data_IF_602308902796
#
_entry.id   IF_602308902796
#
_cell.length_a   1.000
_cell.length_b   1.000
_cell.length_c   1.000
_cell.angle_alpha   90.00
_cell.angle_beta   90.00
_cell.angle_gamma   90.00
#
_symmetry.space_group_name_H-M   'P 1'
#
loop_
_entity.id
_entity.type
_entity.pdbx_description
1 polymer ?
#
# COMPACT_ATOMS: atom_id res chain seq x y z
N UNK A 1 -40.48 3.71 37.90
CA UNK A 1 -41.13 3.30 36.24
C UNK A 1 -39.88 3.90 35.44
N UNK A 2 -39.87 5.17 35.26
CA UNK A 2 -39.07 5.79 34.42
C UNK A 2 -37.64 5.93 34.69
N UNK A 3 -37.14 4.95 35.83
CA UNK A 3 -35.40 5.10 36.29
C UNK A 3 -34.52 4.41 35.09
N UNK A 4 -35.16 3.78 34.51
CA UNK A 4 -34.43 2.37 33.78
C UNK A 4 -34.30 2.88 32.09
N UNK A 5 -34.55 4.27 32.23
CA UNK A 5 -34.43 4.38 30.78
C UNK A 5 -32.96 5.47 30.98
N UNK A 6 -32.62 5.99 31.85
CA UNK A 6 -31.11 6.37 32.00
C UNK A 6 -29.93 5.13 31.79
N UNK A 7 -30.97 4.12 32.82
CA UNK A 7 -29.54 3.22 32.70
C UNK A 7 -29.03 2.50 31.57
N UNK A 8 -30.26 2.47 30.31
CA UNK A 8 -30.06 1.78 29.52
C UNK A 8 -28.92 2.61 28.16
N UNK A 9 -29.10 4.36 28.35
CA UNK A 9 -28.54 5.41 27.65
C UNK A 9 -27.33 5.38 28.34
N UNK A 10 -27.00 4.81 29.59
CA UNK A 10 -25.33 4.89 30.40
C UNK A 10 -24.67 3.99 28.90
N UNK A 11 -25.38 2.69 29.48
CA UNK A 11 -24.91 1.67 28.37
C UNK A 11 -24.44 1.69 27.01
N UNK A 12 -25.25 2.42 26.23
CA UNK A 12 -25.21 2.93 25.34
C UNK A 12 -24.24 4.07 24.43
N UNK A 13 -24.04 4.90 26.12
CA UNK A 13 -22.86 5.76 25.93
C UNK A 13 -21.90 5.18 25.96
N UNK A 14 -21.36 4.45 26.87
CA UNK A 14 -20.04 3.54 27.38
C UNK A 14 -19.77 3.33 26.04
N UNK A 15 -20.96 2.33 25.08
CA UNK A 15 -20.12 1.32 24.02
C UNK A 15 -19.88 1.99 23.29
N UNK A 16 -20.42 3.37 22.84
CA UNK A 16 -20.23 4.26 22.30
C UNK A 16 -18.51 4.93 21.98
N UNK A 17 -18.58 4.98 23.17
CA UNK A 17 -17.12 5.89 23.50
C UNK A 17 -16.13 4.71 23.02
N UNK A 18 -16.39 3.22 23.38
CA UNK A 18 -14.98 2.17 23.12
C UNK A 18 -15.20 2.21 21.86
N UNK A 19 -16.42 2.44 21.20
CA UNK A 19 -16.27 2.48 19.70
C UNK A 19 -15.65 3.39 18.94
N UNK A 20 -15.87 4.83 18.81
CA UNK A 20 -14.85 5.93 19.34
C UNK A 20 -13.50 6.04 19.12
N UNK A 21 -13.02 5.25 20.75
CA UNK A 21 -11.79 5.44 20.98
C UNK A 21 -11.27 4.14 19.70
N UNK A 22 -11.96 3.00 19.49
CA UNK A 22 -11.37 1.91 18.77
C UNK A 22 -11.08 2.64 17.30
N UNK A 23 -12.18 3.23 16.76
CA UNK A 23 -11.96 3.71 15.47
C UNK A 23 -10.79 4.79 15.27
N UNK A 24 -10.67 5.80 16.29
CA UNK A 24 -9.37 6.48 16.87
C UNK A 24 -8.01 5.43 16.40
N UNK A 25 -8.11 4.56 16.86
CA UNK A 25 -6.87 3.94 17.18
C UNK A 25 -6.61 3.14 15.88
N UNK A 26 -7.78 3.02 15.37
CA UNK A 26 -8.02 2.26 13.81
C UNK A 26 -6.96 3.28 12.91
N UNK A 27 -7.58 4.66 12.95
CA UNK A 27 -7.06 5.51 12.45
C UNK A 27 -5.82 6.22 12.39
N UNK A 28 -5.39 6.15 13.51
CA UNK A 28 -3.66 6.43 13.74
C UNK A 28 -2.80 5.58 13.45
N UNK A 29 -3.57 3.90 13.62
CA UNK A 29 -2.27 2.71 12.52
C UNK A 29 -2.31 3.09 11.39
N UNK A 30 -3.91 2.99 10.71
CA UNK A 30 -3.83 3.28 9.14
C UNK A 30 -3.00 4.40 8.92
N UNK A 31 -2.78 5.83 9.29
CA UNK A 31 -1.79 6.68 8.98
C UNK A 31 -0.11 6.65 9.05
N UNK A 32 0.35 5.65 10.46
CA UNK A 32 1.06 5.33 10.77
C UNK A 32 1.54 4.41 9.35
N UNK A 33 0.91 3.43 8.91
CA UNK A 33 1.25 2.43 7.87
C UNK A 33 1.57 3.47 6.86
N UNK A 34 0.17 4.05 6.57
CA UNK A 34 0.67 4.71 4.98
C UNK A 34 1.99 5.84 4.66
N UNK A 35 2.29 6.11 6.59
CA UNK A 35 3.74 7.23 6.21
C UNK A 35 5.04 6.31 5.94
N UNK A 36 4.74 5.05 6.76
CA UNK A 36 5.62 4.12 6.73
C UNK A 36 5.85 3.37 5.38
N UNK A 37 4.46 2.93 4.74
CA UNK A 37 5.18 2.69 3.42
C UNK A 37 5.53 3.41 2.46
N UNK A 38 5.29 4.80 2.80
CA UNK A 38 5.60 5.99 1.86
C UNK A 38 7.03 6.08 1.29
N UNK A 39 8.00 5.54 2.80
CA UNK A 39 8.99 6.14 2.93
C UNK A 39 9.60 4.76 2.33
N UNK A 40 9.11 3.23 2.19
CA UNK A 40 9.48 2.42 1.31
C UNK A 40 10.37 2.53 0.18
N UNK A 41 10.90 1.53 -0.51
CA UNK A 41 11.19 1.54 -1.76
C UNK A 41 10.68 -0.43 -2.04
N UNK A 42 10.75 -0.18 -3.44
CA UNK A 42 10.05 -1.58 -3.92
C UNK A 42 10.54 -1.81 -5.40
N UNK A 43 11.53 -2.41 -5.47
CA UNK A 43 12.33 -3.02 -6.82
C UNK A 43 11.61 -3.94 -7.26
N UNK A 44 11.94 -3.70 -8.55
CA UNK A 44 11.39 -5.15 -9.76
C UNK A 44 12.24 -5.25 -10.91
N UNK A 45 12.15 -6.09 -11.65
CA UNK A 45 12.92 -6.37 -12.44
C UNK A 45 12.54 -6.74 -13.55
N UNK A 46 13.01 -6.90 -15.03
CA UNK A 46 12.17 -7.26 -16.33
C UNK A 46 13.51 -7.83 -17.22
N UNK A 47 13.23 -8.71 -18.03
CA UNK A 47 13.96 -9.55 -18.71
C UNK A 47 14.70 -10.32 -18.23
N UNK A 48 14.99 -10.44 -17.34
CA UNK A 48 15.65 -11.57 -16.50
C UNK A 48 16.97 -11.23 -15.58
N UNK A 49 16.35 -9.83 -15.51
CA UNK A 49 17.33 -8.87 -14.50
C UNK A 49 18.39 -7.96 -15.13
N UNK A 50 17.49 -7.99 -16.90
CA UNK A 50 18.68 -6.94 -17.11
C UNK A 50 18.17 -5.20 -17.27
N UNK A 51 17.21 -5.11 -16.70
CA UNK A 51 16.16 -3.63 -16.21
C UNK A 51 15.99 -3.78 -14.82
N UNK A 52 16.33 -3.14 -13.74
CA UNK A 52 15.36 -3.07 -12.45
C UNK A 52 15.59 -1.68 -12.26
N UNK A 53 14.12 -1.43 -11.61
CA UNK A 53 13.31 -0.35 -11.56
C UNK A 53 13.06 -0.17 -10.16
N UNK A 54 13.20 0.87 -9.13
CA UNK A 54 12.90 0.96 -7.93
C UNK A 54 12.03 2.29 -7.83
N UNK A 55 10.89 2.08 -6.41
CA UNK A 55 10.05 2.99 -6.52
C UNK A 55 9.83 2.97 -5.69
N UNK A 56 9.21 4.38 -5.28
CA UNK A 56 9.05 4.41 -3.97
C UNK A 56 7.09 4.40 -3.11
N UNK A 57 6.88 4.13 -2.10
CA UNK A 57 5.37 3.97 -1.55
C UNK A 57 4.94 4.66 -2.30
N UNK A 58 4.98 6.04 -2.83
CA UNK A 58 4.20 6.68 -3.19
C UNK A 58 4.07 6.58 -4.85
N UNK A 59 4.62 5.67 -5.24
CA UNK A 59 4.57 5.38 -6.82
C UNK A 59 5.45 6.18 -7.64
N UNK A 60 6.54 7.17 -7.02
CA UNK A 60 7.72 7.79 -7.52
C UNK A 60 8.60 6.53 -8.13
N UNK A 61 8.96 6.62 -9.35
CA UNK A 61 9.81 6.06 -9.89
C UNK A 61 11.70 6.59 -9.05
N UNK A 62 11.42 5.91 -8.42
CA UNK A 62 13.37 6.29 -7.62
C UNK A 62 14.67 6.17 -8.61
N UNK A 63 14.85 5.34 -9.18
CA UNK A 63 16.10 4.79 -9.82
C UNK A 63 15.42 3.89 -11.30
N UNK A 64 16.40 3.74 -12.22
CA UNK A 64 15.96 2.94 -13.58
C UNK A 64 17.74 1.88 -13.66
N UNK A 65 17.93 0.71 -13.62
CA UNK A 65 19.07 0.24 -13.78
C UNK A 65 19.13 -0.45 -15.13
N UNK A 66 19.87 0.00 -16.14
CA UNK A 66 19.54 -1.03 -17.62
C UNK A 66 21.16 -1.31 -17.57
N UNK A 67 21.01 -3.04 -17.96
CA UNK A 67 22.51 -3.79 -17.82
C UNK A 67 22.99 -2.51 -19.59
N UNK A 68 24.37 -2.43 -19.56
CA UNK A 68 24.65 -1.76 -20.74
C UNK A 68 24.63 -3.01 -22.09
N UNK A 69 24.39 -4.36 -21.80
CA UNK A 69 24.54 -4.88 -23.16
C UNK A 69 23.27 -4.83 -23.85
N UNK A 70 22.26 -4.34 -22.96
CA UNK A 70 20.96 -3.81 -23.62
C UNK A 70 21.12 -3.02 -24.70
N UNK A 71 22.04 -2.16 -24.53
CA UNK A 71 21.91 -0.84 -25.30
C UNK A 71 23.24 -0.66 -26.04
N UNK A 72 24.09 -1.24 -26.27
CA UNK A 72 25.88 -1.58 -26.59
C UNK A 72 25.99 -2.60 -27.15
N UNK A 73 24.94 -2.85 -28.28
CA UNK A 73 25.01 -3.99 -29.62
C UNK A 73 24.47 -3.70 -30.35
N UNK A 74 24.85 -4.05 -31.59
CA UNK A 74 24.40 -4.30 -33.14
C UNK A 74 23.04 -4.79 -33.00
N UNK A 75 22.67 -5.35 -31.66
CA UNK A 75 21.30 -5.93 -32.02
C UNK A 75 20.18 -5.17 -31.42
N UNK A 76 20.98 -4.29 -30.49
CA UNK A 76 19.91 -3.53 -29.41
C UNK A 76 18.48 -2.98 -30.14
N UNK A 77 17.61 -3.48 -29.37
CA UNK A 77 16.02 -3.14 -29.77
C UNK A 77 15.63 -2.33 -28.91
N UNK A 78 14.95 -0.98 -29.04
CA UNK A 78 14.54 -0.07 -28.48
C UNK A 78 13.14 -0.50 -28.08
N UNK A 79 12.63 -1.03 -29.00
CA UNK A 79 10.85 -1.50 -28.44
C UNK A 79 10.58 -1.95 -27.27
N UNK A 80 12.21 -3.27 -27.30
CA UNK A 80 12.05 -4.40 -26.24
C UNK A 80 12.75 -3.59 -25.17
N UNK A 81 13.69 -2.77 -25.57
CA UNK A 81 14.01 -1.57 -24.11
C UNK A 81 12.94 -0.85 -23.38
N UNK A 82 12.26 -0.51 -23.83
CA UNK A 82 10.64 0.49 -23.61
C UNK A 82 9.75 -0.97 -22.84
N UNK A 83 9.46 -1.61 -23.41
CA UNK A 83 8.84 -2.86 -22.98
C UNK A 83 9.19 -3.41 -21.85
N UNK A 84 10.32 -3.65 -21.86
CA UNK A 84 11.27 -3.51 -20.47
C UNK A 84 10.98 -3.05 -18.91
N UNK A 85 11.69 -1.45 -19.43
CA UNK A 85 10.84 -0.46 -19.00
C UNK A 85 9.83 -0.63 -18.18
N UNK A 86 8.90 -0.33 -19.07
CA UNK A 86 7.18 -0.73 -18.56
C UNK A 86 6.91 -1.36 -17.67
N UNK A 87 7.68 -2.61 -18.00
CA UNK A 87 7.47 -4.15 -17.15
C UNK A 87 7.38 -3.82 -16.21
N UNK A 88 8.90 -3.38 -15.75
CA UNK A 88 9.48 -3.39 -14.58
C UNK A 88 8.59 -2.07 -13.78
N UNK A 89 8.53 -1.22 -14.21
CA UNK A 89 8.26 -0.39 -13.42
C UNK A 89 6.59 -0.65 -12.74
N UNK A 90 6.17 -0.99 -13.88
CA UNK A 90 4.46 -1.27 -13.42
C UNK A 90 4.55 -2.49 -12.47
N UNK A 91 5.21 -3.26 -12.41
CA UNK A 91 5.48 -4.58 -11.69
C UNK A 91 5.51 -4.22 -10.01
N UNK A 92 6.97 -2.62 -9.87
CA UNK A 92 6.96 -2.37 -9.05
C UNK A 92 6.14 -1.67 -8.41
N UNK A 93 5.09 -1.07 -9.04
CA UNK A 93 4.28 -0.16 -8.59
C UNK A 93 2.85 -1.43 -8.50
N UNK A 94 2.58 -2.18 -8.63
CA UNK A 94 1.94 -3.34 -8.45
C UNK A 94 2.20 -3.96 -6.70
N UNK A 95 3.67 -3.85 -6.42
CA UNK A 95 3.93 -4.46 -5.14
C UNK A 95 3.75 -3.24 -3.99
N UNK A 96 3.59 -2.27 -4.13
CA UNK A 96 2.94 -1.18 -3.66
C UNK A 96 2.29 -1.19 -3.50
N UNK A 97 1.08 -1.54 -4.03
CA UNK A 97 -0.37 -2.28 -4.25
C UNK A 97 -0.62 -3.19 -3.11
N UNK A 98 0.37 -3.97 -3.42
CA UNK A 98 -0.22 -5.22 -3.10
C UNK A 98 0.02 -5.17 -1.46
N UNK A 99 1.42 -4.53 -1.12
CA UNK A 99 1.66 -4.46 0.23
C UNK A 99 1.11 -3.25 0.97
N UNK A 100 0.63 -2.29 0.23
CA UNK A 100 -0.65 -1.72 1.12
C UNK A 100 -1.75 -2.39 1.34
N UNK A 101 -2.43 -2.95 0.68
CA UNK A 101 -3.99 -3.71 0.41
C UNK A 101 -3.76 -4.57 1.42
N UNK A 102 -2.17 -5.70 1.36
CA UNK A 102 -1.95 -6.92 2.47
C UNK A 102 -2.07 -5.96 3.82
N UNK A 103 -0.78 -5.34 4.01
CA UNK A 103 -1.07 -4.53 5.52
C UNK A 103 -2.10 -3.43 5.77
N UNK A 104 -2.63 -2.78 4.93
CA UNK A 104 -4.48 -2.50 5.55
C UNK A 104 -4.96 -3.61 6.11
N UNK A 105 -5.04 -4.42 5.29
CA UNK A 105 -6.23 -5.89 6.10
C UNK A 105 -5.86 -6.23 7.39
N UNK A 106 -4.73 -6.01 7.27
CA UNK A 106 -4.43 -6.65 8.86
C UNK A 106 -4.63 -5.68 9.62
N UNK A 107 -4.96 -4.39 9.82
CA UNK A 107 -5.24 -3.44 10.81
C UNK A 107 -6.81 -3.46 10.87
N UNK A 108 -7.39 -3.65 9.17
CA UNK A 108 -8.88 -3.25 9.40
C UNK A 108 -9.51 -4.90 9.52
N UNK A 109 -8.70 -6.14 9.22
CA UNK A 109 -9.31 -7.42 9.48
C UNK A 109 -10.32 -8.09 10.50
N UNK A 110 -10.05 -7.23 11.17
CA UNK A 110 -10.82 -7.83 12.48
C UNK A 110 -12.30 -6.90 12.87
N UNK A 111 -12.36 -6.43 11.79
CA UNK A 111 -13.33 -5.22 11.71
C UNK A 111 -14.26 -4.87 10.36
N UNK A 112 -15.06 -5.82 10.44
CA UNK A 112 -16.50 -5.44 9.11
C UNK A 112 -17.13 -4.11 9.51
N UNK A 113 -16.57 -3.23 8.51
CA UNK A 113 -17.05 -2.14 8.18
C UNK A 113 -17.89 -1.39 7.04
N UNK A 114 -18.44 -2.60 6.65
CA UNK A 114 -19.45 -2.26 5.70
C UNK A 114 -19.65 -0.56 4.73
N UNK A 115 -19.21 -0.22 3.77
CA UNK A 115 -19.28 1.18 3.21
C UNK A 115 -17.68 1.96 4.01
N UNK A 116 -16.89 1.22 3.50
CA UNK A 116 -15.45 1.82 4.00
C UNK A 116 -14.87 1.04 3.01
N UNK A 117 -15.19 0.19 2.36
CA UNK A 117 -13.90 -0.59 1.84
C UNK A 117 -15.02 -1.30 0.19
#
# INVERSE_FOLDING_TARGET
MRARLPKQNQGGAQNMNAMIRQAQKMQDEISALQEDIEGREFTATAGGGVVTAVVSGKKTLLSLEIKPELVNGEDSDIEMLQDLIVSAENEAVNQVEETTESEMSKITGGVSLPGLF
#
